data_IF_284584856934
#
_entry.id   IF_284584856934
#
_cell.length_a   1.000
_cell.length_b   1.000
_cell.length_c   1.000
_cell.angle_alpha   90.00
_cell.angle_beta   90.00
_cell.angle_gamma   90.00
#
_symmetry.space_group_name_H-M   'P 1'
#
loop_
_entity.id
_entity.type
_entity.pdbx_description
1 polymer ?
#
# COMPACT_ATOMS: atom_id res chain seq x y z
N UNK A 1 29.41 16.59 -32.38
CA UNK A 1 27.82 16.55 -32.62
C UNK A 1 28.04 16.41 -34.10
N UNK A 2 26.94 15.03 -34.07
CA UNK A 2 26.70 14.32 -35.11
C UNK A 2 25.45 13.77 -34.41
N UNK A 3 24.59 14.75 -34.59
CA UNK A 3 23.65 14.58 -35.33
C UNK A 3 22.52 13.08 -35.71
N UNK A 4 21.72 12.58 -35.36
CA UNK A 4 19.95 12.91 -34.81
C UNK A 4 19.88 12.00 -35.73
N UNK A 5 20.82 10.87 -36.63
CA UNK A 5 20.25 9.98 -38.16
C UNK A 5 20.08 8.64 -37.41
N UNK A 6 19.25 8.01 -36.06
CA UNK A 6 18.90 7.18 -35.69
C UNK A 6 17.91 7.39 -34.59
N UNK A 7 16.91 8.26 -35.46
CA UNK A 7 15.86 8.30 -35.06
C UNK A 7 14.41 8.17 -36.37
N UNK A 8 14.41 6.92 -36.86
CA UNK A 8 13.75 6.60 -37.31
C UNK A 8 13.37 5.01 -37.67
N UNK A 9 13.97 4.31 -37.21
CA UNK A 9 13.45 2.42 -37.11
C UNK A 9 13.20 1.82 -36.35
N UNK A 10 12.94 2.62 -35.24
CA UNK A 10 12.19 1.29 -33.71
C UNK A 10 10.77 1.37 -33.93
N UNK A 11 9.92 1.73 -34.76
CA UNK A 11 8.31 1.92 -35.00
C UNK A 11 7.91 0.84 -35.64
N UNK A 12 8.68 -0.38 -35.60
CA UNK A 12 7.93 -1.57 -36.39
C UNK A 12 8.88 -2.85 -36.29
N UNK A 13 8.67 -3.08 -35.20
CA UNK A 13 8.89 -4.73 -34.99
C UNK A 13 8.07 -4.77 -33.74
N UNK A 14 7.44 -6.32 -33.95
CA UNK A 14 6.95 -7.14 -32.60
C UNK A 14 5.75 -7.11 -32.08
N UNK A 15 4.47 -6.71 -32.61
CA UNK A 15 3.29 -7.40 -31.91
C UNK A 15 3.46 -8.60 -32.64
N UNK A 16 4.27 -9.66 -32.12
CA UNK A 16 4.46 -10.95 -31.93
C UNK A 16 3.79 -11.25 -30.74
N UNK A 17 2.42 -10.42 -30.34
CA UNK A 17 1.65 -11.22 -29.12
C UNK A 17 1.62 -13.44 -29.30
N UNK A 18 2.24 -13.72 -29.21
CA UNK A 18 2.02 -15.05 -29.00
C UNK A 18 0.67 -15.61 -27.98
N UNK A 19 -0.01 -15.86 -28.25
CA UNK A 19 -1.03 -16.47 -27.60
C UNK A 19 -0.41 -17.49 -26.62
N UNK A 20 -0.88 -17.50 -25.55
CA UNK A 20 -0.43 -18.40 -24.51
C UNK A 20 -1.15 -19.78 -24.14
N UNK A 21 -0.81 -20.61 -24.58
CA UNK A 21 -1.87 -21.77 -24.66
C UNK A 21 -2.17 -22.10 -23.07
N UNK A 22 -3.33 -22.21 -22.79
CA UNK A 22 -3.23 -22.23 -21.26
C UNK A 22 -2.87 -23.48 -21.05
N UNK A 23 -1.82 -23.78 -19.97
CA UNK A 23 -1.51 -25.51 -19.45
C UNK A 23 -2.55 -25.14 -18.26
N UNK A 24 -3.20 -26.16 -18.13
CA UNK A 24 -4.12 -26.87 -16.92
C UNK A 24 -3.67 -26.41 -15.51
N UNK A 25 -4.02 -25.69 -14.87
CA UNK A 25 -4.45 -25.55 -13.19
C UNK A 25 -4.70 -26.46 -13.16
N UNK A 26 -4.73 -27.60 -11.42
CA UNK A 26 -5.80 -27.85 -11.20
C UNK A 26 -6.20 -26.60 -10.30
N UNK A 27 -7.60 -26.67 -10.47
CA UNK A 27 -8.49 -25.78 -10.42
C UNK A 27 -8.96 -26.12 -8.66
N UNK A 28 -8.28 -25.68 -7.70
CA UNK A 28 -8.74 -25.49 -6.05
C UNK A 28 -9.69 -25.07 -6.13
N UNK A 29 -11.08 -26.02 -5.81
CA UNK A 29 -12.43 -25.97 -5.54
C UNK A 29 -12.63 -24.48 -4.36
N UNK A 30 -12.58 -23.71 -5.20
CA UNK A 30 -13.49 -22.67 -4.16
C UNK A 30 -14.52 -21.93 -4.73
N UNK A 31 -15.73 -22.44 -4.96
CA UNK A 31 -16.71 -22.31 -5.24
C UNK A 31 -17.20 -21.68 -3.96
N UNK A 32 -17.42 -19.89 -4.54
CA UNK A 32 -18.20 -19.22 -4.04
C UNK A 32 -18.05 -17.82 -5.14
N UNK A 33 -18.10 -18.15 -6.26
CA UNK A 33 -18.73 -17.24 -7.19
C UNK A 33 -20.32 -17.44 -7.09
N UNK A 34 -20.31 -16.48 -6.07
CA UNK A 34 -22.19 -16.66 -5.67
C UNK A 34 -22.36 -15.56 -7.11
N UNK A 35 -22.40 -15.63 -8.03
CA UNK A 35 -23.64 -14.59 -8.97
C UNK A 35 -24.37 -13.59 -8.09
N UNK A 36 -23.64 -12.47 -7.72
CA UNK A 36 -24.63 -11.56 -7.00
C UNK A 36 -25.92 -11.52 -6.99
N UNK A 37 -26.61 -12.09 -5.48
CA UNK A 37 -27.95 -12.09 -6.14
C UNK A 37 -28.31 -10.22 -6.19
N UNK A 38 -28.95 -9.38 -7.01
CA UNK A 38 -29.50 -8.67 -6.91
C UNK A 38 -30.45 -8.20 -6.23
N UNK A 39 -31.46 -9.07 -5.27
CA UNK A 39 -31.80 -8.37 -4.11
C UNK A 39 -30.70 -8.40 -2.70
N UNK A 40 -29.14 -8.25 -2.79
CA UNK A 40 -28.53 -8.17 -1.81
C UNK A 40 -27.78 -6.84 -2.49
N UNK A 41 -27.33 -6.31 -3.54
CA UNK A 41 -26.99 -5.46 -3.77
C UNK A 41 -27.03 -3.89 -3.15
N UNK A 42 -27.92 -3.12 -2.27
CA UNK A 42 -27.46 -2.18 -1.61
C UNK A 42 -26.70 -2.96 -0.23
N UNK A 43 -26.61 -4.38 0.51
CA UNK A 43 -25.93 -4.54 1.33
C UNK A 43 -24.23 -4.84 1.04
N UNK A 44 -24.46 -5.55 -0.13
CA UNK A 44 -23.05 -5.65 -0.53
C UNK A 44 -22.29 -4.16 -0.79
N UNK A 45 -23.16 -3.13 -1.20
CA UNK A 45 -21.92 -1.99 -1.56
C UNK A 45 -22.27 -1.15 -0.11
N UNK A 46 -22.80 -1.21 0.54
CA UNK A 46 -22.84 -0.86 1.79
C UNK A 46 -21.89 -1.42 2.55
N UNK A 47 -21.56 -2.77 2.20
CA UNK A 47 -20.38 -3.59 3.04
C UNK A 47 -19.14 -2.83 2.17
N UNK A 48 -19.25 -3.02 0.94
CA UNK A 48 -17.77 -2.81 0.37
C UNK A 48 -17.20 -0.41 0.67
N UNK A 49 -18.44 0.39 0.80
CA UNK A 49 -18.34 1.47 1.62
C UNK A 49 -17.39 1.34 2.39
N UNK A 50 -18.23 0.31 3.69
CA UNK A 50 -17.56 0.61 5.25
C UNK A 50 -16.12 -0.36 4.96
N UNK A 51 -15.55 -1.49 4.16
CA UNK A 51 -14.66 -1.88 4.68
C UNK A 51 -13.78 -1.56 3.60
N UNK A 52 -13.93 -0.18 2.53
CA UNK A 52 -12.24 0.24 1.53
C UNK A 52 -12.37 1.66 2.63
N UNK A 53 -13.75 2.16 3.56
CA UNK A 53 -13.28 3.63 4.37
C UNK A 53 -12.20 2.80 5.62
N UNK A 54 -12.50 1.63 6.20
CA UNK A 54 -11.54 1.52 7.60
C UNK A 54 -10.21 1.03 6.77
N UNK A 55 -9.87 0.48 5.76
CA UNK A 55 -8.55 0.20 4.80
C UNK A 55 -8.15 1.06 4.47
N UNK A 56 -8.74 2.36 3.94
CA UNK A 56 -8.08 3.40 3.79
C UNK A 56 -7.38 4.11 4.71
N UNK A 57 -8.77 4.71 5.66
CA UNK A 57 -8.13 4.86 6.92
C UNK A 57 -6.71 4.38 7.30
N UNK A 58 -6.58 2.90 8.14
CA UNK A 58 -5.81 2.48 8.08
C UNK A 58 -4.18 2.30 7.44
N UNK A 59 -4.10 2.34 5.75
CA UNK A 59 -3.17 2.65 5.17
C UNK A 59 -2.78 3.92 5.28
N UNK A 60 -3.51 5.25 5.21
CA UNK A 60 -2.83 6.70 5.65
C UNK A 60 -2.24 6.52 6.59
N UNK A 61 -2.94 6.07 8.07
CA UNK A 61 -1.95 6.71 9.70
C UNK A 61 -0.22 5.66 9.25
N UNK A 62 -0.18 4.94 8.65
CA UNK A 62 1.41 3.92 8.76
C UNK A 62 2.13 4.65 7.65
N UNK A 63 1.03 5.24 6.20
CA UNK A 63 1.88 6.12 5.34
C UNK A 63 2.40 7.38 5.84
N UNK A 64 1.49 8.16 6.68
CA UNK A 64 2.08 9.35 7.40
C UNK A 64 2.88 8.84 8.56
N UNK A 65 3.23 7.94 9.37
CA UNK A 65 4.23 7.65 10.24
C UNK A 65 5.44 7.57 9.54
N UNK A 66 5.61 6.64 8.33
CA UNK A 66 6.71 6.47 7.50
C UNK A 66 7.25 7.65 6.93
N UNK A 67 6.25 8.43 6.40
CA UNK A 67 6.78 9.87 5.72
C UNK A 67 7.60 10.42 6.86
N UNK A 68 7.15 11.06 7.82
CA UNK A 68 7.36 11.65 9.05
C UNK A 68 9.17 11.13 9.33
N UNK A 69 9.08 9.52 9.62
CA UNK A 69 10.44 9.39 9.84
C UNK A 69 11.39 9.33 8.67
N UNK A 70 10.91 9.40 7.69
CA UNK A 70 12.10 9.61 6.64
C UNK A 70 12.45 10.71 6.55
N UNK A 71 11.39 11.77 6.72
CA UNK A 71 11.87 12.97 6.45
C UNK A 71 12.55 13.46 8.07
N UNK A 72 12.52 13.20 8.88
CA UNK A 72 13.42 13.01 10.38
C UNK A 72 14.83 12.22 9.91
N UNK A 73 14.80 11.15 9.44
CA UNK A 73 16.22 10.46 8.85
C UNK A 73 17.12 11.69 7.81
N UNK A 74 16.23 11.96 6.96
CA UNK A 74 16.99 13.04 5.90
C UNK A 74 17.32 14.30 6.75
N UNK A 75 17.18 14.56 7.70
CA UNK A 75 17.60 15.82 8.68
C UNK A 75 18.12 15.79 9.38
N UNK A 76 18.33 14.48 9.93
CA UNK A 76 18.73 14.10 11.41
C UNK A 76 19.92 12.96 11.44
N UNK A 77 19.93 12.54 10.16
CA UNK A 77 20.62 11.39 9.43
C UNK A 77 20.81 10.25 10.46
N UNK A 78 19.80 9.91 11.24
CA UNK A 78 19.20 9.14 11.94
C UNK A 78 18.36 8.86 11.84
N UNK A 79 17.24 7.50 12.61
CA UNK A 79 15.99 7.04 12.97
C UNK A 79 15.68 7.97 14.28
N UNK A 80 14.64 7.88 14.24
CA UNK A 80 13.64 8.43 15.66
C UNK A 80 13.70 7.35 16.75
N UNK A 81 14.27 7.66 18.05
CA UNK A 81 14.33 6.24 18.91
C UNK A 81 13.20 5.66 19.42
N UNK A 82 11.65 7.02 19.29
CA UNK A 82 10.48 6.43 19.52
C UNK A 82 9.44 7.41 18.09
N UNK A 83 8.35 6.89 18.49
CA UNK A 83 7.15 7.91 17.40
C UNK A 83 7.35 9.11 17.84
N UNK A 84 7.02 9.01 19.53
CA UNK A 84 6.97 10.45 19.85
C UNK A 84 8.07 11.34 19.93
N UNK A 85 9.13 11.22 19.60
CA UNK A 85 9.58 12.25 19.01
C UNK A 85 10.23 12.73 17.33
N UNK A 86 8.74 12.28 17.08
CA UNK A 86 8.71 13.06 15.16
C UNK A 86 7.67 13.73 15.82
N UNK A 87 6.96 14.08 16.95
CA UNK A 87 6.46 15.35 17.61
C UNK A 87 6.86 16.20 18.38
N UNK A 88 8.02 15.72 19.24
CA UNK A 88 8.73 16.62 19.83
C UNK A 88 9.40 17.69 18.93
N UNK A 89 10.18 16.79 17.66
CA UNK A 89 10.85 17.45 16.78
C UNK A 89 9.93 18.23 15.39
N UNK A 90 8.75 18.19 15.58
CA UNK A 90 8.03 18.98 14.72
C UNK A 90 7.58 18.53 13.48
N UNK A 91 8.12 17.36 13.47
CA UNK A 91 8.00 16.24 12.30
C UNK A 91 6.68 16.05 11.94
N UNK A 92 5.94 15.51 12.96
CA UNK A 92 4.44 15.69 12.98
C UNK A 92 3.30 16.30 14.15
N UNK A 93 2.56 16.87 13.68
CA UNK A 93 1.54 17.83 14.76
C UNK A 93 1.23 17.18 16.19
N UNK A 94 0.69 15.26 15.61
CA UNK A 94 0.47 14.80 16.86
C UNK A 94 0.86 13.32 15.85
N UNK A 95 0.71 12.10 16.89
CA UNK A 95 0.74 11.04 16.58
C UNK A 95 -0.95 10.48 16.35
N UNK A 96 -0.92 9.58 15.19
CA UNK A 96 -1.96 9.19 14.68
C UNK A 96 -3.26 7.97 15.40
N UNK A 97 -3.91 7.79 15.56
CA UNK A 97 -4.72 7.35 16.86
C UNK A 97 -4.76 5.24 16.16
N UNK A 98 -3.75 4.59 16.19
CA UNK A 98 -4.25 3.49 15.86
C UNK A 98 -5.53 2.71 15.96
N UNK A 99 -5.87 2.31 14.83
CA UNK A 99 -7.14 1.43 15.00
C UNK A 99 -7.81 0.24 15.74
N UNK A 100 -9.23 0.35 16.35
CA UNK A 100 -9.41 -0.72 17.41
C UNK A 100 -8.80 -2.08 17.07
N UNK A 101 -7.94 -2.74 18.26
CA UNK A 101 -7.62 -3.70 18.50
C UNK A 101 -6.42 -3.80 17.85
N UNK A 102 -5.44 -2.67 17.24
CA UNK A 102 -4.27 -2.64 16.94
C UNK A 102 -3.66 -1.92 18.02
N UNK A 103 -1.87 -1.69 17.60
CA UNK A 103 -0.58 -0.54 18.21
C UNK A 103 -0.12 -0.75 16.67
N UNK A 104 0.90 0.69 16.77
CA UNK A 104 1.86 0.80 15.86
C UNK A 104 2.86 -0.40 17.14
N UNK A 105 3.66 -0.80 15.99
CA UNK A 105 5.11 -1.51 16.60
C UNK A 105 6.27 -0.89 15.66
N UNK A 106 6.76 -0.16 15.80
CA UNK A 106 8.07 0.81 15.94
C UNK A 106 9.69 -0.30 16.19
N UNK A 107 10.35 -0.18 14.75
CA UNK A 107 12.11 -0.09 14.60
C UNK A 107 12.59 0.49 14.61
N UNK A 108 13.14 0.65 15.75
CA UNK A 108 14.45 2.50 15.93
C UNK A 108 15.77 1.76 14.73
N UNK A 109 15.94 0.82 14.77
CA UNK A 109 17.10 0.10 13.99
C UNK A 109 16.97 0.60 12.34
N UNK A 110 15.57 -0.09 11.75
CA UNK A 110 15.29 -0.14 10.30
C UNK A 110 13.89 0.97 10.21
N UNK A 111 13.84 2.30 11.45
CA UNK A 111 12.76 3.42 10.96
C UNK A 111 11.76 2.43 10.31
N UNK A 112 11.38 1.47 10.38
CA UNK A 112 9.99 1.09 10.04
C UNK A 112 9.15 0.85 11.10
N UNK A 113 7.53 1.16 10.34
CA UNK A 113 6.53 0.79 11.56
C UNK A 113 5.58 0.28 10.89
N UNK A 114 4.56 -0.71 12.00
CA UNK A 114 4.00 -1.65 11.09
C UNK A 114 2.99 -1.48 12.17
N UNK A 115 1.78 -1.78 11.90
CA UNK A 115 0.67 -2.35 12.83
C UNK A 115 0.52 -3.79 13.51
N UNK A 116 0.40 -3.83 14.27
CA UNK A 116 0.31 -5.32 14.75
C UNK A 116 -1.01 -5.32 15.64
N UNK A 117 -1.89 -6.38 15.96
CA UNK A 117 -2.44 -6.92 16.96
C UNK A 117 -2.18 -6.38 18.51
N UNK A 118 -2.97 -5.59 18.86
CA UNK A 118 -2.76 -5.09 20.51
C UNK A 118 -3.50 -6.54 21.00
N UNK A 119 -2.64 -7.19 22.18
CA UNK A 119 -2.48 -8.11 22.99
C UNK A 119 -3.12 -8.05 24.26
#
# INVERSE_FOLDING_TARGET
MKSHLLIGVMLACLIAGCGRKQAEQPSDKNTNSTVGNPLTAPADYAGAVVRSKTVAEKVVDVASLKQAIQMFYASEDRYPQDLNELVKSGYMPTLPKPPAGMKFQYDKTRGDVRLVPAQ
#
